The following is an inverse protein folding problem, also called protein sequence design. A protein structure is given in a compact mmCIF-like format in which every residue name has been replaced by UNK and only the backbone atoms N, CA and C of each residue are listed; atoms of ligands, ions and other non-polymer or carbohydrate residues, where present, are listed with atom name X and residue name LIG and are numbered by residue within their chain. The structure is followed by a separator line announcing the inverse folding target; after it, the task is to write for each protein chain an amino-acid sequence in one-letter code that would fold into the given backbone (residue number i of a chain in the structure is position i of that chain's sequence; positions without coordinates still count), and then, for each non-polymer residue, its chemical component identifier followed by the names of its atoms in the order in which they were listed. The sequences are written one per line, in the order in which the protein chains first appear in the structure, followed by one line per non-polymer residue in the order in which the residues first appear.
data_IF_728812851597
#
_entry.id   IF_728812851597
#
_cell.length_a   1.000
_cell.length_b   1.000
_cell.length_c   1.000
_cell.angle_alpha   90.00
_cell.angle_beta   90.00
_cell.angle_gamma   90.00
#
_symmetry.space_group_name_H-M   'P 1'
#
loop_
_entity.id
_entity.type
_entity.pdbx_description
1 polymer ?
#
# COMPACT_ATOMS: atom_id res chain seq x y z
N UNK A 1 -36.85 11.06 62.90
CA UNK A 1 -37.05 9.74 63.26
C UNK A 1 -38.74 9.20 62.57
N UNK A 2 -38.90 8.02 61.99
CA UNK A 2 -38.84 6.71 62.02
C UNK A 2 -37.90 6.57 60.53
N UNK A 3 -37.13 5.55 60.83
CA UNK A 3 -36.66 4.54 60.08
C UNK A 3 -37.11 3.59 60.09
N UNK A 4 -37.67 2.64 58.93
CA UNK A 4 -37.76 1.06 58.72
C UNK A 4 -38.56 0.72 57.35
N UNK A 5 -37.86 0.30 56.39
CA UNK A 5 -38.25 -1.32 56.52
C UNK A 5 -37.46 -1.52 54.98
N UNK A 6 -37.09 -2.95 54.78
CA UNK A 6 -36.23 -3.89 53.96
C UNK A 6 -35.51 -3.79 52.95
N UNK A 7 -34.60 -4.54 52.64
CA UNK A 7 -34.17 -5.44 51.59
C UNK A 7 -34.36 -5.67 50.17
N UNK A 8 -33.85 -5.96 49.51
CA UNK A 8 -32.65 -7.15 49.15
C UNK A 8 -31.89 -6.76 47.72
N UNK A 9 -30.41 -7.64 47.69
CA UNK A 9 -29.85 -7.11 46.39
C UNK A 9 -30.20 -7.37 45.35
N UNK A 10 -29.86 -6.54 44.22
CA UNK A 10 -29.80 -7.19 42.74
C UNK A 10 -28.26 -6.85 42.54
N UNK A 11 -27.69 -8.06 41.93
CA UNK A 11 -26.95 -8.51 41.41
C UNK A 11 -26.40 -8.26 39.88
N UNK A 12 -25.60 -7.56 39.15
CA UNK A 12 -25.37 -7.98 37.45
C UNK A 12 -25.09 -6.72 36.87
N UNK A 13 -24.76 -5.54 36.42
CA UNK A 13 -24.20 -6.00 34.84
C UNK A 13 -22.69 -5.29 34.89
N UNK A 14 -21.89 -5.89 34.74
CA UNK A 14 -20.47 -5.49 34.51
C UNK A 14 -20.33 -5.38 32.97
N UNK A 15 -21.10 -4.83 32.30
CA UNK A 15 -20.83 -4.09 30.50
C UNK A 15 -19.33 -4.40 29.91
N UNK A 16 -19.22 -5.59 29.93
CA UNK A 16 -17.70 -6.18 29.39
C UNK A 16 -17.97 -5.14 28.44
N UNK A 17 -17.21 -3.88 27.63
CA UNK A 17 -17.24 -3.41 26.75
C UNK A 17 -16.47 -4.23 25.85
N UNK A 18 -16.60 -5.16 24.92
CA UNK A 18 -15.88 -6.19 24.35
C UNK A 18 -15.51 -5.35 23.48
N UNK A 19 -14.35 -4.77 22.51
CA UNK A 19 -13.57 -3.99 21.74
C UNK A 19 -14.22 -4.48 20.13
N UNK A 20 -15.44 -4.13 19.88
CA UNK A 20 -16.23 -4.29 18.62
C UNK A 20 -15.24 -3.29 18.00
N UNK A 21 -14.05 -3.78 17.27
CA UNK A 21 -13.56 -3.24 16.50
C UNK A 21 -13.98 -4.32 15.11
N UNK A 22 -15.03 -3.11 14.47
CA UNK A 22 -15.61 -3.85 12.74
C UNK A 22 -14.81 -4.56 12.51
N UNK A 23 -14.25 -5.57 11.73
CA UNK A 23 -13.91 -6.37 10.63
C UNK A 23 -13.77 -5.18 9.66
N UNK A 24 -12.55 -4.39 9.05
CA UNK A 24 -12.57 -4.16 7.59
C UNK A 24 -13.30 -4.73 7.12
N UNK A 25 -14.30 -4.16 5.88
CA UNK A 25 -14.96 -4.95 4.73
C UNK A 25 -14.00 -6.15 4.13
N UNK A 26 -14.24 -6.96 3.39
CA UNK A 26 -13.65 -7.74 2.90
C UNK A 26 -12.74 -6.64 1.26
N UNK A 27 -11.62 -6.56 1.23
CA UNK A 27 -10.65 -5.62 -0.07
C UNK A 27 -11.49 -6.05 -1.14
N UNK A 28 -12.12 -5.27 -1.80
CA UNK A 28 -12.88 -5.27 -2.95
C UNK A 28 -11.74 -6.17 -3.91
N UNK A 29 -12.93 -6.97 -4.41
CA UNK A 29 -12.33 -8.37 -5.67
C UNK A 29 -11.79 -7.90 -6.33
N UNK A 30 -11.21 -7.58 -7.58
CA UNK A 30 -10.68 -6.75 -8.14
C UNK A 30 -9.81 -5.60 -8.12
N UNK A 31 -8.28 -5.49 -7.82
CA UNK A 31 -7.69 -4.16 -7.77
C UNK A 31 -7.48 -3.67 -8.96
N UNK A 32 -7.46 -2.14 -8.59
CA UNK A 32 -6.88 -1.53 -10.23
C UNK A 32 -5.30 -1.08 -9.80
N UNK A 33 -4.79 -1.46 -10.99
CA UNK A 33 -3.10 -1.31 -10.74
C UNK A 33 -2.70 -1.04 -11.79
N UNK A 34 -1.65 -0.19 -11.72
CA UNK A 34 -0.21 0.43 -12.78
C UNK A 34 1.13 -0.15 -12.22
N UNK A 35 1.42 -1.40 -13.09
CA UNK A 35 2.46 -1.89 -13.10
C UNK A 35 3.50 -1.63 -13.87
N UNK A 36 4.71 -1.40 -13.38
CA UNK A 36 5.72 -0.21 -14.03
C UNK A 36 7.38 -1.50 -13.97
N UNK A 37 7.55 -2.03 -15.21
CA UNK A 37 8.53 -3.27 -15.48
C UNK A 37 9.66 -2.15 -16.00
N UNK A 38 10.58 -2.92 -14.99
CA UNK A 38 12.14 -2.92 -15.56
C UNK A 38 12.78 -3.61 -16.24
N UNK A 39 13.55 -3.52 -17.40
CA UNK A 39 14.31 -4.29 -17.84
C UNK A 39 15.62 -4.56 -17.18
N UNK A 40 17.13 -5.18 -17.75
CA UNK A 40 18.07 -5.09 -16.87
C UNK A 40 18.67 -4.16 -17.29
N UNK A 41 18.86 -3.33 -16.19
CA UNK A 41 20.29 -2.22 -16.13
C UNK A 41 21.30 -2.62 -16.90
N UNK A 42 22.28 -1.71 -17.50
CA UNK A 42 24.05 -1.66 -17.96
C UNK A 42 24.34 -2.22 -16.83
N UNK A 43 24.13 -0.68 -15.52
CA UNK A 43 24.99 -0.93 -14.21
C UNK A 43 23.97 -1.02 -12.98
N UNK A 44 23.40 -2.30 -12.40
CA UNK A 44 22.63 -2.87 -11.54
C UNK A 44 22.86 -2.04 -10.19
N UNK A 45 23.87 -1.65 -9.93
CA UNK A 45 24.44 -1.28 -8.61
C UNK A 45 24.30 0.46 -8.69
N UNK A 46 24.19 1.05 -9.82
CA UNK A 46 23.87 2.68 -10.44
C UNK A 46 22.74 2.95 -9.93
N UNK A 47 21.83 2.20 -10.54
CA UNK A 47 20.72 1.64 -10.45
C UNK A 47 19.73 1.36 -9.30
N UNK A 48 20.75 0.92 -8.57
CA UNK A 48 20.09 0.23 -7.04
C UNK A 48 20.11 1.56 -6.53
N UNK A 49 20.98 2.05 -6.46
CA UNK A 49 21.25 3.83 -5.67
C UNK A 49 20.32 4.74 -5.84
N UNK A 50 20.18 4.92 -7.16
CA UNK A 50 19.68 5.77 -7.35
C UNK A 50 17.66 5.29 -7.24
N UNK A 51 17.18 4.36 -7.63
CA UNK A 51 15.85 3.95 -7.10
C UNK A 51 15.89 4.31 -5.79
N UNK A 52 16.45 3.62 -4.95
CA UNK A 52 16.46 3.81 -3.48
C UNK A 52 16.54 5.41 -2.84
N UNK A 53 17.50 5.95 -3.11
CA UNK A 53 18.23 6.88 -2.78
C UNK A 53 16.76 8.25 -3.75
N UNK A 54 16.37 8.24 -4.72
CA UNK A 54 15.94 9.18 -5.63
C UNK A 54 14.34 8.77 -6.24
N UNK A 55 13.96 7.62 -5.91
CA UNK A 55 13.04 7.70 -7.08
C UNK A 55 11.85 6.88 -6.10
N UNK A 56 12.38 6.09 -4.95
CA UNK A 56 11.42 5.35 -3.98
C UNK A 56 10.49 6.84 -3.06
N UNK A 57 11.71 7.86 -2.52
CA UNK A 57 11.94 8.96 -1.87
C UNK A 57 10.84 9.56 -2.73
N UNK A 58 10.21 10.42 -3.87
CA UNK A 58 9.81 10.65 -5.30
C UNK A 58 8.33 9.91 -5.19
N UNK A 59 8.23 8.78 -4.78
CA UNK A 59 7.04 8.60 -5.16
C UNK A 59 6.12 8.13 -3.61
N UNK A 60 6.93 8.34 -2.41
CA UNK A 60 6.69 8.65 -0.94
C UNK A 60 6.28 9.82 -0.97
N UNK A 61 6.46 11.43 -1.63
CA UNK A 61 6.06 12.32 -1.62
C UNK A 61 5.12 12.66 -2.90
N UNK A 62 4.54 12.32 -3.43
CA UNK A 62 3.78 11.66 -3.89
C UNK A 62 2.73 10.78 -3.98
N UNK A 63 2.56 9.92 -3.06
CA UNK A 63 1.96 8.87 -3.15
C UNK A 63 0.54 9.08 -2.55
N UNK A 64 0.20 10.20 -1.50
CA UNK A 64 -1.26 10.24 -0.96
C UNK A 64 -1.96 11.12 -2.65
N UNK A 65 -1.13 12.33 -3.02
CA UNK A 65 -1.57 13.07 -3.87
C UNK A 65 -2.67 12.03 -4.78
N UNK A 66 -1.42 10.79 -5.28
CA UNK A 66 -1.73 9.84 -6.57
C UNK A 66 -3.13 9.15 -6.18
N UNK A 67 -2.91 8.80 -5.14
CA UNK A 67 -4.07 7.84 -4.14
C UNK A 67 -3.99 6.22 -4.32
N UNK A 68 -2.56 6.02 -4.19
CA UNK A 68 -2.74 4.83 -3.88
C UNK A 68 -2.84 4.34 -1.86
N UNK A 69 -3.24 2.84 -2.54
CA UNK A 69 -3.95 2.17 -1.77
C UNK A 69 -2.93 1.28 -1.23
N UNK A 70 -1.99 0.34 -2.08
CA UNK A 70 -0.92 -0.43 -1.72
C UNK A 70 0.33 -0.10 -2.77
N UNK A 71 1.17 -0.06 -2.38
CA UNK A 71 2.43 -0.21 -3.62
C UNK A 71 3.65 -1.64 -2.89
N UNK A 72 4.18 -2.34 -3.86
CA UNK A 72 4.75 -3.40 -3.50
C UNK A 72 6.04 -2.91 -4.86
N UNK A 73 7.39 -3.03 -4.25
CA UNK A 73 8.48 -2.60 -5.07
C UNK A 73 9.25 -4.66 -5.36
N UNK A 74 9.31 -4.94 -6.17
CA UNK A 74 9.97 -6.39 -6.37
C UNK A 74 11.09 -5.89 -7.41
N UNK A 75 12.37 -7.13 -6.62
CA UNK A 75 13.61 -6.86 -7.19
C UNK A 75 13.24 -8.87 -7.69
N UNK A 76 13.71 -8.97 -8.95
CA UNK A 76 14.26 -10.23 -9.62
C UNK A 76 15.29 -10.21 -9.65
N UNK A 77 15.60 -11.39 -8.25
CA UNK A 77 16.98 -11.70 -8.53
C UNK A 77 17.66 -13.01 -9.24
N UNK A 78 16.71 -13.54 -9.47
CA UNK A 78 16.85 -15.35 -10.12
C UNK A 78 15.49 -15.78 -10.31
N UNK A 79 15.41 -16.54 -11.99
CA UNK A 79 14.63 -17.25 -12.35
C UNK A 79 14.54 -18.50 -11.38
N UNK A 80 13.80 -19.48 -11.26
CA UNK A 80 13.71 -20.81 -10.57
C UNK A 80 14.75 -21.72 -11.24
N UNK A 81 14.99 -21.45 -12.34
CA UNK A 81 15.73 -22.29 -13.24
C UNK A 81 17.06 -21.82 -12.92
N UNK A 82 17.41 -21.02 -12.05
CA UNK A 82 18.71 -20.44 -11.82
C UNK A 82 19.50 -19.24 -12.87
N UNK A 83 18.59 -18.83 -13.77
CA UNK A 83 18.85 -17.95 -14.88
C UNK A 83 18.76 -16.05 -14.34
N UNK A 84 19.29 -15.98 -15.07
CA UNK A 84 18.95 -13.94 -14.76
C UNK A 84 17.97 -13.72 -15.37
N UNK A 85 16.75 -12.88 -14.76
CA UNK A 85 15.73 -12.78 -15.17
C UNK A 85 15.15 -11.48 -16.41
N UNK A 86 14.57 -11.65 -16.90
CA UNK A 86 14.32 -10.54 -18.24
C UNK A 86 13.79 -9.32 -17.83
N UNK A 87 13.08 -9.42 -16.42
CA UNK A 87 12.79 -8.44 -15.93
C UNK A 87 14.18 -7.80 -14.51
N UNK A 88 14.17 -6.72 -14.78
CA UNK A 88 15.00 -6.35 -13.21
C UNK A 88 14.33 -6.34 -12.12
N UNK A 89 13.27 -5.35 -12.47
CA UNK A 89 12.36 -4.78 -11.25
C UNK A 89 11.15 -4.36 -11.38
N UNK A 90 10.01 -4.57 -10.71
CA UNK A 90 8.53 -4.14 -11.03
C UNK A 90 8.01 -3.10 -9.56
N UNK A 91 7.45 -2.11 -10.20
CA UNK A 91 6.43 -1.21 -9.25
C UNK A 91 5.09 -2.10 -9.21
N UNK A 92 4.33 -2.47 -8.23
CA UNK A 92 3.10 -2.27 -8.23
C UNK A 92 2.50 -1.80 -7.87
N UNK A 93 1.58 -0.64 -7.95
CA UNK A 93 0.87 0.11 -7.60
C UNK A 93 -0.82 0.33 -7.82
N UNK A 94 -1.10 0.16 -6.64
CA UNK A 94 -2.99 0.00 -6.49
C UNK A 94 -3.41 0.67 -6.05
N UNK A 95 -5.05 0.89 -6.55
CA UNK A 95 -6.11 1.88 -6.54
C UNK A 95 -7.36 1.11 -6.02
N UNK A 96 -8.08 2.10 -5.20
CA UNK A 96 -9.39 1.92 -4.72
C UNK A 96 -10.47 1.53 -6.06
N UNK A 97 -10.11 2.01 -7.10
CA UNK A 97 -11.13 2.40 -8.34
C UNK A 97 -10.27 2.73 -9.48
N UNK A 98 -11.15 2.08 -10.92
CA UNK A 98 -10.42 2.98 -11.78
C UNK A 98 -10.14 4.40 -11.87
N UNK A 99 -11.29 4.87 -11.49
CA UNK A 99 -11.39 6.72 -11.11
C UNK A 99 -10.79 7.02 -11.03
N UNK A 100 -10.21 6.17 -9.41
CA UNK A 100 -9.23 6.81 -8.63
C UNK A 100 -8.08 6.75 -9.02
N UNK A 101 -7.40 5.45 -10.03
CA UNK A 101 -6.23 5.29 -10.79
C UNK A 101 -6.10 6.38 -11.71
N UNK A 102 -7.03 6.50 -13.04
CA UNK A 102 -7.37 7.39 -14.06
C UNK A 102 -6.73 9.09 -13.38
N UNK A 103 -7.27 9.51 -12.20
CA UNK A 103 -6.98 10.76 -11.48
C UNK A 103 -5.51 10.97 -11.05
N UNK A 104 -5.36 9.44 -10.44
CA UNK A 104 -4.17 9.73 -9.92
C UNK A 104 -3.29 9.71 -10.72
N UNK A 105 -3.11 9.00 -11.98
CA UNK A 105 -2.05 8.50 -12.87
C UNK A 105 -1.59 10.46 -13.62
N UNK A 106 -2.98 11.14 -13.65
CA UNK A 106 -3.08 12.34 -14.50
C UNK A 106 -2.03 13.57 -13.55
N UNK A 107 -2.17 13.32 -12.01
CA UNK A 107 -1.54 14.32 -11.22
C UNK A 107 -0.01 14.54 -11.70
N UNK A 108 0.50 16.12 -11.69
CA UNK A 108 1.89 16.25 -12.14
C UNK A 108 2.86 14.77 -10.96
N UNK A 109 2.57 14.94 -10.01
CA UNK A 109 3.27 13.85 -9.08
C UNK A 109 3.56 12.44 -10.02
N UNK A 110 2.03 11.80 -10.57
CA UNK A 110 1.74 10.50 -10.99
C UNK A 110 2.37 10.29 -12.10
N UNK A 111 2.76 11.52 -13.10
CA UNK A 111 3.42 11.47 -14.33
C UNK A 111 4.57 11.43 -13.88
N UNK A 112 5.25 12.56 -13.19
CA UNK A 112 7.10 12.34 -12.96
C UNK A 112 7.53 10.83 -12.22
N UNK A 113 6.24 10.24 -11.61
CA UNK A 113 6.78 9.15 -10.53
C UNK A 113 6.45 8.24 -11.68
N UNK A 114 5.78 7.76 -12.42
CA UNK A 114 5.30 6.61 -13.39
C UNK A 114 6.11 6.36 -14.51
N UNK A 115 6.52 7.91 -15.15
CA UNK A 115 7.74 8.01 -16.23
C UNK A 115 9.06 8.13 -15.92
N UNK A 116 9.29 9.14 -14.97
CA UNK A 116 10.40 9.41 -14.65
C UNK A 116 11.62 8.07 -14.00
N UNK A 117 11.20 6.89 -14.25
CA UNK A 117 11.53 6.10 -13.35
C UNK A 117 13.07 5.95 -15.09
N UNK A 118 13.67 6.46 -15.15
CA UNK A 118 15.06 5.90 -16.45
C UNK A 118 15.37 5.13 -16.10
N UNK A 119 15.19 3.74 -17.31
CA UNK A 119 16.44 3.25 -17.23
C UNK A 119 17.30 3.68 -17.88
N UNK A 120 18.06 3.15 -17.22
CA UNK A 120 19.99 3.87 -17.33
C UNK A 120 20.84 2.31 -17.30
#
# INVERSE_FOLDING_TARGET
MPRSFFTLPLTALVVATACTKEAAPPPPAVQWAVIVLYNQPKDTAAFEKYYAEKHVPLFAAHAQEIGVTRAELVKFAVTIDGKAPTLYREADIRFASRDALERGIATPGGVTVLIGAKTN
#
